data_IF_316553516184
#
_entry.id   IF_316553516184
#
_cell.length_a   1.000
_cell.length_b   1.000
_cell.length_c   1.000
_cell.angle_alpha   90.00
_cell.angle_beta   90.00
_cell.angle_gamma   90.00
#
_symmetry.space_group_name_H-M   'P 1'
#
loop_
_entity.id
_entity.type
_entity.pdbx_description
1 polymer ?
#
# COMPACT_ATOMS: atom_id res chain seq x y z
N UNK A 1 23.09 8.78 -24.80
CA UNK A 1 23.57 8.13 -23.02
C UNK A 1 22.52 6.53 -23.23
N UNK A 2 22.90 5.66 -22.97
CA UNK A 2 22.04 4.53 -23.13
C UNK A 2 21.15 4.89 -21.92
N UNK A 3 19.72 4.56 -22.48
CA UNK A 3 18.59 4.93 -21.14
C UNK A 3 18.60 3.68 -20.09
N UNK A 4 19.10 4.37 -18.93
CA UNK A 4 19.43 3.20 -17.93
C UNK A 4 17.81 3.13 -17.19
N UNK A 5 17.49 1.56 -17.18
CA UNK A 5 16.73 1.08 -16.85
C UNK A 5 15.98 1.86 -15.47
N UNK A 6 14.32 2.08 -14.91
CA UNK A 6 14.60 2.41 -13.37
C UNK A 6 14.70 1.33 -12.77
N UNK A 7 15.50 1.78 -11.36
CA UNK A 7 15.57 0.99 -10.52
C UNK A 7 14.15 0.66 -9.58
N UNK A 8 13.46 -0.22 -9.24
CA UNK A 8 12.30 -0.29 -9.04
C UNK A 8 12.24 -1.36 -7.44
N UNK A 9 11.54 -0.62 -6.73
CA UNK A 9 11.50 -1.56 -5.34
C UNK A 9 10.05 -2.32 -5.27
N UNK A 10 9.96 -3.35 -4.55
CA UNK A 10 8.99 -3.73 -4.51
C UNK A 10 8.82 -4.79 -3.46
N UNK A 11 7.71 -4.24 -2.53
CA UNK A 11 7.62 -4.72 -1.35
C UNK A 11 5.65 -5.45 -1.06
N UNK A 12 5.44 -5.27 0.14
CA UNK A 12 3.84 -5.79 0.26
C UNK A 12 3.48 -6.37 1.73
N UNK A 13 2.36 -6.47 2.53
CA UNK A 13 2.45 -7.19 3.79
C UNK A 13 1.36 -8.22 3.24
N UNK A 14 1.18 -8.75 2.26
CA UNK A 14 0.85 -10.20 2.58
C UNK A 14 1.68 -11.54 2.49
N UNK A 15 3.10 -10.77 2.79
CA UNK A 15 4.38 -11.67 2.47
C UNK A 15 4.97 -12.24 1.22
N UNK A 16 6.36 -12.15 1.10
CA UNK A 16 6.96 -12.61 -0.42
C UNK A 16 6.47 -13.72 -1.02
N UNK A 17 5.77 -14.68 -0.76
CA UNK A 17 5.21 -15.69 -1.63
C UNK A 17 3.51 -15.55 -1.64
N UNK A 18 3.17 -14.21 -1.84
CA UNK A 18 1.38 -13.74 -1.81
C UNK A 18 1.57 -13.59 -3.59
N UNK A 19 0.42 -14.10 -3.78
CA UNK A 19 0.31 -14.36 -5.25
C UNK A 19 -0.05 -12.88 -5.82
N UNK A 20 -0.45 -11.82 -4.74
CA UNK A 20 -0.45 -10.12 -5.64
C UNK A 20 0.93 -9.83 -5.55
N UNK A 21 1.69 -9.86 -5.02
CA UNK A 21 3.63 -9.52 -4.77
C UNK A 21 4.02 -10.00 -6.04
N UNK A 22 3.97 -11.96 -6.62
CA UNK A 22 4.51 -11.98 -7.53
C UNK A 22 3.61 -11.69 -8.83
N UNK A 23 2.29 -11.46 -8.90
CA UNK A 23 1.84 -10.53 -9.83
C UNK A 23 2.54 -9.17 -10.28
N UNK A 24 2.80 -8.71 -8.85
CA UNK A 24 3.44 -7.54 -9.24
C UNK A 24 4.89 -7.26 -9.60
N UNK A 25 5.21 -7.81 -9.54
CA UNK A 25 6.93 -8.64 -9.97
C UNK A 25 7.23 -8.55 -11.22
N UNK A 26 6.07 -9.65 -11.80
CA UNK A 26 6.27 -10.04 -13.35
C UNK A 26 6.20 -8.44 -14.08
N UNK A 27 5.13 -7.89 -13.60
CA UNK A 27 5.18 -6.12 -14.22
C UNK A 27 6.09 -5.57 -14.15
N UNK A 28 6.74 -5.45 -12.76
CA UNK A 28 7.78 -4.42 -12.73
C UNK A 28 8.98 -5.07 -13.88
N UNK A 29 8.86 -6.20 -13.71
CA UNK A 29 10.64 -6.84 -14.13
C UNK A 29 10.19 -6.53 -16.15
N UNK A 30 9.07 -6.08 -16.49
CA UNK A 30 8.75 -5.93 -17.76
C UNK A 30 9.45 -4.23 -17.86
N UNK A 31 9.03 -3.61 -17.35
CA UNK A 31 9.60 -1.89 -17.21
C UNK A 31 11.32 -1.74 -16.97
N UNK A 32 11.64 -2.68 -15.62
CA UNK A 32 12.91 -2.26 -14.93
C UNK A 32 13.72 -3.29 -14.38
N UNK A 33 14.84 -2.85 -13.50
CA UNK A 33 15.41 -3.27 -12.33
C UNK A 33 14.47 -3.24 -10.97
N UNK A 34 14.41 -4.89 -11.11
CA UNK A 34 13.83 -5.14 -9.59
C UNK A 34 14.11 -5.53 -8.60
N UNK A 35 14.12 -4.60 -7.58
CA UNK A 35 14.72 -5.31 -6.51
C UNK A 35 13.53 -5.13 -5.53
N UNK A 36 13.21 -6.65 -4.43
CA UNK A 36 12.15 -7.10 -3.56
C UNK A 36 12.59 -7.30 -2.36
N UNK A 37 12.03 -6.73 -1.67
CA UNK A 37 12.08 -7.16 0.01
C UNK A 37 10.59 -6.81 0.52
N UNK A 38 10.05 -7.75 0.68
CA UNK A 38 8.69 -8.54 1.63
C UNK A 38 9.08 -9.29 2.71
N UNK A 39 7.93 -9.23 4.00
CA UNK A 39 7.73 -9.90 5.24
C UNK A 39 7.95 -11.44 4.38
N UNK A 40 8.44 -11.89 5.61
CA UNK A 40 8.89 -13.73 5.56
C UNK A 40 7.31 -14.36 5.70
N UNK A 41 6.26 -13.52 6.09
CA UNK A 41 4.92 -13.93 6.62
C UNK A 41 4.01 -12.55 6.40
N UNK A 42 2.88 -12.88 6.83
CA UNK A 42 1.64 -12.07 6.69
C UNK A 42 1.96 -10.92 7.26
N UNK A 43 1.63 -9.84 7.62
CA UNK A 43 1.87 -8.28 8.48
C UNK A 43 0.69 -7.63 8.36
N UNK A 44 -0.98 -8.14 8.10
CA UNK A 44 -1.45 -7.52 7.93
C UNK A 44 -2.15 -6.77 9.39
N UNK A 45 -3.32 -5.11 8.63
CA UNK A 45 -3.52 -4.70 9.73
C UNK A 45 -2.19 -3.81 10.84
N UNK A 46 -0.92 -4.04 10.32
CA UNK A 46 0.19 -3.26 11.46
C UNK A 46 0.28 -2.09 11.48
N UNK A 47 -0.18 -1.28 10.14
CA UNK A 47 -0.48 0.19 9.98
C UNK A 47 1.23 0.33 9.88
N UNK A 48 1.52 1.68 10.41
CA UNK A 48 2.62 2.09 10.02
C UNK A 48 3.89 1.26 10.90
N UNK A 49 3.92 0.18 11.32
CA UNK A 49 4.94 -0.37 12.64
C UNK A 49 6.13 0.08 12.17
N UNK A 50 7.15 0.14 13.20
CA UNK A 50 8.35 -0.15 12.96
C UNK A 50 9.21 -1.11 13.85
N UNK A 51 9.80 -2.10 13.77
CA UNK A 51 10.30 -3.18 14.56
C UNK A 51 11.76 -2.10 15.62
N UNK A 52 11.45 -1.91 16.50
CA UNK A 52 12.66 -1.12 17.27
C UNK A 52 12.97 -2.24 18.20
N UNK A 53 12.89 -2.99 18.98
CA UNK A 53 12.86 -4.45 20.37
C UNK A 53 13.47 -5.17 19.97
N UNK A 54 13.27 -6.18 18.45
CA UNK A 54 13.99 -6.77 18.48
C UNK A 54 14.87 -6.83 16.84
N UNK A 55 15.69 -7.96 16.41
CA UNK A 55 16.38 -7.72 15.35
C UNK A 55 15.49 -8.51 14.32
N UNK A 56 16.03 -7.68 12.91
CA UNK A 56 15.59 -7.79 12.21
C UNK A 56 16.36 -8.87 11.14
N UNK A 57 15.84 -9.53 10.42
CA UNK A 57 16.86 -10.99 9.60
C UNK A 57 16.22 -10.35 8.07
N UNK A 58 16.99 -11.25 7.09
CA UNK A 58 17.06 -10.60 6.45
C UNK A 58 17.97 -11.23 4.99
N UNK A 59 17.05 -12.62 4.59
CA UNK A 59 17.49 -13.54 3.71
C UNK A 59 17.22 -13.14 2.39
N UNK A 60 18.76 -13.42 1.75
CA UNK A 60 18.31 -13.11 -0.13
C UNK A 60 17.76 -14.78 -0.65
N UNK A 61 16.76 -14.43 -1.18
CA UNK A 61 15.97 -16.38 -1.31
C UNK A 61 16.23 -16.19 -2.60
N UNK A 62 16.41 -15.33 -3.86
CA UNK A 62 16.34 -15.28 -5.44
C UNK A 62 17.84 -16.35 -5.82
N UNK A 63 17.66 -16.95 -6.85
CA UNK A 63 18.90 -17.46 -7.57
C UNK A 63 18.84 -16.09 -8.46
N UNK A 64 19.89 -15.32 -8.33
CA UNK A 64 20.31 -14.51 -9.28
C UNK A 64 19.68 -14.73 -10.83
N UNK A 65 19.46 -13.69 -11.14
CA UNK A 65 18.88 -13.20 -12.79
C UNK A 65 19.09 -11.90 -13.15
N UNK A 66 19.45 -11.45 -13.99
CA UNK A 66 20.21 -9.91 -14.31
C UNK A 66 19.21 -8.86 -14.33
N UNK A 67 17.97 -9.25 -13.28
CA UNK A 67 16.75 -8.12 -13.73
C UNK A 67 15.82 -8.10 -12.39
N UNK A 68 16.23 -8.88 -11.41
CA UNK A 68 15.30 -8.88 -10.28
C UNK A 68 16.27 -10.14 -9.10
N UNK A 69 16.21 -9.26 -8.11
CA UNK A 69 16.67 -9.77 -6.73
C UNK A 69 15.78 -9.85 -5.74
N UNK A 70 15.82 -10.38 -4.64
CA UNK A 70 14.62 -11.00 -3.53
C UNK A 70 15.20 -10.62 -2.31
N UNK A 71 14.88 -10.42 -1.15
CA UNK A 71 14.95 -10.64 -0.18
C UNK A 71 13.72 -11.12 1.19
N UNK A 72 13.93 -11.52 1.80
CA UNK A 72 12.40 -11.98 2.48
C UNK A 72 13.29 -11.49 4.14
N UNK A 73 12.15 -10.86 4.87
CA UNK A 73 12.24 -9.51 5.61
C UNK A 73 11.42 -10.60 7.14
N UNK A 74 12.47 -10.81 7.73
CA UNK A 74 11.63 -10.69 9.19
C UNK A 74 10.37 -9.79 9.86
N UNK A 75 10.96 -8.70 9.69
CA UNK A 75 10.24 -7.31 9.96
C UNK A 75 8.98 -6.82 9.59
N UNK A 76 8.33 -5.88 9.44
CA UNK A 76 7.30 -5.35 8.89
C UNK A 76 7.04 -4.65 7.54
N UNK A 77 6.18 -4.15 6.35
CA UNK A 77 6.67 -3.48 5.44
C UNK A 77 7.61 -2.80 5.25
N UNK A 78 7.18 -1.41 6.09
CA UNK A 78 7.97 -0.45 6.53
C UNK A 78 9.33 -0.57 6.81
N UNK A 79 9.76 -1.48 8.05
CA UNK A 79 10.81 -2.32 7.84
C UNK A 79 11.75 -2.74 6.77
N UNK A 80 11.01 -3.45 5.65
CA UNK A 80 11.44 -3.81 4.12
C UNK A 80 11.88 -2.94 3.50
N UNK A 81 11.32 -1.64 3.35
CA UNK A 81 11.59 -0.26 2.80
C UNK A 81 12.75 0.71 3.62
N UNK A 82 12.84 0.47 4.82
CA UNK A 82 14.14 1.15 5.33
C UNK A 82 15.27 -0.14 5.14
N UNK A 83 15.42 -1.13 5.53
CA UNK A 83 16.15 -1.96 5.03
C UNK A 83 16.62 -1.63 3.88
N UNK A 84 15.60 -1.94 2.49
CA UNK A 84 16.03 -2.24 1.35
C UNK A 84 16.54 -0.31 1.10
N UNK A 85 16.46 0.54 1.61
CA UNK A 85 17.39 1.86 1.02
C UNK A 85 18.33 2.06 1.67
N UNK A 86 18.81 1.59 3.20
CA UNK A 86 19.67 1.74 3.69
C UNK A 86 20.93 0.88 3.28
N UNK A 87 20.61 -0.30 3.37
CA UNK A 87 21.39 -1.40 3.45
C UNK A 87 21.89 -2.33 2.01
N UNK A 88 20.51 -2.60 1.09
CA UNK A 88 20.54 -3.51 0.04
C UNK A 88 21.05 -2.41 -1.35
N UNK A 89 20.52 -1.54 -1.68
CA UNK A 89 19.89 -0.32 -2.40
C UNK A 89 21.62 0.70 -2.72
N UNK A 90 22.50 0.35 -3.54
CA UNK A 90 23.64 1.38 -3.69
C UNK A 90 22.60 2.79 -4.21
N UNK A 91 21.56 3.26 -4.75
CA UNK A 91 21.22 3.96 -5.12
C UNK A 91 19.65 4.04 -4.75
N UNK A 92 19.50 5.56 -4.82
CA UNK A 92 17.72 5.45 -4.36
C UNK A 92 16.73 4.83 -5.71
N UNK A 93 15.95 4.21 -5.35
CA UNK A 93 15.36 3.89 -6.34
C UNK A 93 14.35 4.74 -7.08
N UNK A 94 13.28 4.92 -8.50
CA UNK A 94 13.07 5.60 -9.58
C UNK A 94 11.79 5.45 -8.82
N UNK A 95 11.50 4.40 -8.03
CA UNK A 95 9.56 4.15 -7.87
C UNK A 95 9.90 2.99 -6.51
N UNK A 96 8.77 3.01 -5.76
CA UNK A 96 8.56 2.14 -4.81
C UNK A 96 7.25 1.76 -5.28
N UNK A 97 7.15 0.78 -5.41
CA UNK A 97 5.35 -0.38 -5.10
C UNK A 97 5.27 -1.02 -4.52
N UNK A 98 4.08 -1.03 -3.77
CA UNK A 98 3.65 -2.12 -2.70
C UNK A 98 2.18 -2.81 -2.59
N UNK A 99 2.33 -3.74 -3.00
CA UNK A 99 1.00 -4.92 -3.27
C UNK A 99 0.98 -6.24 -3.94
N UNK A 100 0.17 -6.34 -4.72
CA UNK A 100 -1.32 -5.97 -4.88
C UNK A 100 -1.98 -7.01 -3.33
N UNK A 101 -2.23 -5.89 -3.03
CA UNK A 101 -2.87 -6.00 -1.71
C UNK A 101 -4.08 -7.13 -1.94
N UNK A 102 -4.19 -8.31 -1.37
CA UNK A 102 -5.89 -8.79 -0.82
C UNK A 102 -6.54 -7.95 0.08
N UNK A 103 -7.50 -7.17 -0.67
CA UNK A 103 -8.24 -6.43 0.20
C UNK A 103 -8.50 -4.85 0.00
N UNK A 104 -9.24 -4.31 0.37
CA UNK A 104 -9.40 -2.72 0.11
C UNK A 104 -8.69 -1.51 0.73
N UNK A 105 -7.77 -1.02 0.89
CA UNK A 105 -7.08 -0.28 1.11
C UNK A 105 -7.89 1.36 0.61
N UNK A 106 -8.96 1.97 0.16
CA UNK A 106 -9.70 2.75 -0.02
C UNK A 106 -10.50 3.30 1.88
N UNK A 107 -10.83 4.58 1.42
CA UNK A 107 -11.71 5.56 2.56
C UNK A 107 -10.39 5.29 3.69
N UNK A 108 -10.83 5.08 4.96
CA UNK A 108 -10.64 4.85 5.95
C UNK A 108 -9.47 3.96 6.40
N UNK A 109 -9.62 2.83 5.85
CA UNK A 109 -8.78 1.49 5.41
C UNK A 109 -7.04 1.94 5.36
N UNK A 110 -6.50 2.95 4.59
CA UNK A 110 -5.49 3.62 4.39
C UNK A 110 -4.52 3.77 5.57
N UNK A 111 -5.21 4.04 6.57
CA UNK A 111 -4.54 4.37 7.74
C UNK A 111 -3.81 3.11 8.74
N UNK A 112 -5.00 2.00 8.48
CA UNK A 112 -4.30 0.55 9.07
C UNK A 112 -3.49 -0.55 8.10
N UNK A 113 -3.72 0.03 6.86
CA UNK A 113 -2.95 -0.68 5.84
C UNK A 113 -0.93 -1.02 5.69
N UNK A 114 -1.08 -2.11 5.98
CA UNK A 114 0.42 -2.59 5.68
C UNK A 114 0.94 -2.36 4.08
N UNK A 115 0.41 -2.42 3.37
CA UNK A 115 0.99 -2.32 2.13
C UNK A 115 0.99 -0.86 1.79
N UNK A 116 -0.29 0.49 2.00
CA UNK A 116 -0.12 1.97 1.80
C UNK A 116 1.22 2.37 3.22
N UNK A 117 1.46 1.53 4.11
CA UNK A 117 2.40 2.42 5.17
C UNK A 117 3.87 1.94 4.72
N UNK A 118 3.81 0.69 3.71
CA UNK A 118 5.43 1.30 3.03
C UNK A 118 5.61 1.89 2.16
N UNK A 119 4.41 2.34 0.96
CA UNK A 119 4.14 3.41 0.71
C UNK A 119 4.58 4.46 0.67
N UNK A 120 3.90 4.45 1.87
CA UNK A 120 4.22 6.36 2.46
C UNK A 120 5.71 6.48 3.11
N UNK A 121 6.58 5.00 3.59
CA UNK A 121 7.65 4.61 4.18
C UNK A 121 8.75 5.25 3.13
N UNK A 122 8.19 5.04 1.83
CA UNK A 122 9.26 5.45 0.75
C UNK A 122 9.02 6.78 0.24
N UNK A 123 8.09 7.02 0.41
CA UNK A 123 7.47 9.02 0.18
C UNK A 123 8.60 9.20 1.42
N UNK A 124 8.50 9.08 2.41
CA UNK A 124 9.16 9.33 3.39
C UNK A 124 10.49 9.89 3.29
N UNK A 125 11.14 8.85 2.58
CA UNK A 125 12.88 8.55 2.05
C UNK A 125 12.89 9.45 0.60
N UNK A 126 11.72 10.25 -0.06
CA UNK A 126 11.69 10.94 -1.13
C UNK A 126 11.57 10.05 -2.70
N UNK A 127 11.50 8.82 -1.99
CA UNK A 127 10.88 8.01 -3.59
C UNK A 127 9.26 8.31 -4.32
N UNK A 128 9.53 8.09 -4.88
CA UNK A 128 7.89 7.97 -5.47
C UNK A 128 7.48 6.91 -5.28
N UNK A 129 6.42 6.65 -4.62
CA UNK A 129 5.87 5.71 -4.50
C UNK A 129 3.89 5.32 -4.65
N UNK A 130 3.45 3.91 -4.96
CA UNK A 130 2.43 3.65 -5.25
C UNK A 130 1.99 2.01 -4.08
N UNK A 131 0.80 2.43 -3.64
CA UNK A 131 0.11 1.54 -3.05
C UNK A 131 -0.74 0.96 -4.11
N UNK A 132 -0.86 -0.55 -4.20
CA UNK A 132 -1.68 -1.26 -4.55
C UNK A 132 -2.80 -2.06 -4.26
N UNK A 133 -4.18 -2.27 -4.29
CA UNK A 133 -4.71 -3.42 -3.75
C UNK A 133 -6.04 -3.48 -4.53
N UNK A 134 -6.19 -4.96 -4.62
CA UNK A 134 -7.73 -5.63 -4.92
C UNK A 134 -8.59 -6.11 -4.12
N UNK A 135 -10.01 -5.60 -4.41
CA UNK A 135 -11.52 -6.00 -3.77
C UNK A 135 -11.36 -7.33 -3.70
N UNK A 136 -10.19 -7.93 -3.56
CA UNK A 136 -10.55 -9.42 -3.32
C UNK A 136 -10.33 -9.77 -2.16
N UNK A 137 -10.81 -10.71 -1.06
CA UNK A 137 -9.96 -10.78 0.33
C UNK A 137 -9.68 -12.90 -0.23
N UNK A 138 -10.10 -13.37 -0.95
CA UNK A 138 -9.41 -14.72 -0.83
C UNK A 138 -8.15 -14.29 -1.58
N UNK A 139 -7.62 -15.40 -0.90
CA UNK A 139 -5.94 -16.01 -1.02
C UNK A 139 -5.61 -16.05 -2.66
N UNK A 140 -7.00 -16.78 -3.64
CA UNK A 140 -6.57 -17.21 -4.30
C UNK A 140 -7.37 -16.23 -5.78
N UNK A 141 -7.31 -14.85 -5.04
CA UNK A 141 -7.66 -13.91 -6.05
C UNK A 141 -6.85 -13.80 -7.26
N UNK A 142 -7.87 -13.40 -8.31
CA UNK A 142 -7.63 -13.02 -9.71
C UNK A 142 -6.86 -11.85 -9.81
N UNK A 143 -5.80 -11.92 -9.78
CA UNK A 143 -4.97 -10.46 -9.99
C UNK A 143 -4.91 -9.88 -11.73
N UNK A 144 -4.88 -11.12 -12.68
CA UNK A 144 -4.55 -11.15 -14.00
C UNK A 144 -5.47 -9.70 -14.31
N UNK A 145 -6.21 -9.24 -14.13
CA UNK A 145 -7.32 -7.87 -14.74
C UNK A 145 -6.33 -6.80 -14.26
N UNK A 146 -5.45 -6.31 -13.25
CA UNK A 146 -4.80 -5.43 -12.57
C UNK A 146 -3.56 -5.14 -13.44
N UNK A 147 -2.74 -5.93 -14.49
CA UNK A 147 -1.70 -6.03 -14.81
C UNK A 147 -1.26 -4.90 -15.71
N UNK A 148 -2.14 -4.79 -16.62
CA UNK A 148 -2.50 -4.13 -17.72
C UNK A 148 -2.61 -2.42 -17.15
N UNK A 149 -3.14 -1.80 -16.13
CA UNK A 149 -3.81 -1.01 -15.71
C UNK A 149 -2.60 -0.30 -14.37
N UNK A 150 -1.65 -1.70 -13.64
CA UNK A 150 -0.61 -1.59 -12.57
C UNK A 150 0.17 -0.91 -14.20
N UNK A 151 0.36 -1.42 -15.37
CA UNK A 151 2.03 -1.07 -15.99
C UNK A 151 1.58 0.47 -16.40
N UNK A 152 0.29 0.74 -16.80
CA UNK A 152 0.21 2.11 -17.33
C UNK A 152 0.21 2.77 -16.42
N UNK A 153 -0.48 2.94 -14.95
CA UNK A 153 -0.08 3.72 -13.83
C UNK A 153 1.09 3.83 -13.20
N UNK A 154 2.27 2.71 -13.24
CA UNK A 154 3.11 2.65 -13.45
C UNK A 154 4.22 3.49 -14.33
N UNK A 155 4.27 3.14 -15.20
CA UNK A 155 4.82 4.57 -16.90
C UNK A 155 4.68 5.65 -16.88
N UNK A 156 3.63 6.21 -16.12
CA UNK A 156 3.09 7.39 -16.14
C UNK A 156 3.62 8.21 -14.84
N UNK A 157 3.63 7.39 -13.72
CA UNK A 157 3.86 8.11 -12.60
C UNK A 157 5.88 8.37 -13.05
N UNK A 158 6.54 7.31 -13.30
CA UNK A 158 7.48 7.10 -14.11
C UNK A 158 8.46 8.43 -14.69
N UNK A 159 7.15 8.87 -15.78
CA UNK A 159 7.27 9.81 -16.75
C UNK A 159 7.34 11.18 -15.93
N UNK A 160 5.76 11.49 -15.52
CA UNK A 160 5.28 12.55 -14.87
C UNK A 160 5.89 13.04 -13.80
N UNK A 161 6.27 11.95 -13.23
CA UNK A 161 6.65 11.89 -11.45
C UNK A 161 5.74 13.12 -10.70
N UNK A 162 5.41 12.04 -9.53
CA UNK A 162 4.34 12.61 -8.38
C UNK A 162 4.94 13.94 -7.79
N UNK A 163 4.04 14.73 -7.17
CA UNK A 163 4.49 16.07 -6.75
C UNK A 163 5.28 15.59 -5.11
N UNK A 164 5.86 16.16 -4.79
CA UNK A 164 6.81 15.90 -3.35
C UNK A 164 5.90 15.46 -2.14
N UNK A 165 6.31 14.46 -2.05
CA UNK A 165 5.24 13.70 -0.19
C UNK A 165 4.42 13.06 -0.65
N UNK A 166 3.59 13.15 -1.96
CA UNK A 166 2.52 12.59 -2.87
C UNK A 166 2.76 11.15 -3.12
N UNK A 167 1.95 10.10 -2.51
CA UNK A 167 1.69 8.53 -2.62
C UNK A 167 0.70 8.53 -3.51
N UNK A 168 0.34 7.27 -3.93
CA UNK A 168 -1.09 6.79 -4.52
C UNK A 168 -1.36 5.95 -4.19
N UNK A 169 -2.31 5.92 -3.50
CA UNK A 169 -3.84 4.87 -3.29
C UNK A 169 -4.18 4.11 -4.50
N UNK A 170 -3.85 3.15 -4.82
CA UNK A 170 -4.82 2.51 -6.02
C UNK A 170 -5.46 1.75 -5.99
N UNK A 171 -6.83 1.49 -5.82
CA UNK A 171 -7.61 0.19 -5.32
C UNK A 171 -8.91 -0.21 -7.11
N UNK A 172 -8.37 -1.70 -6.77
CA UNK A 172 -8.91 -2.18 -7.94
C UNK A 172 -10.34 -2.99 -7.99
N UNK A 173 -11.18 -2.43 -8.32
CA UNK A 173 -12.50 -3.22 -8.58
C UNK A 173 -12.47 -4.85 -8.50
N UNK A 174 -12.97 -6.06 -7.96
CA UNK A 174 -13.27 -7.25 -8.28
C UNK A 174 -14.19 -7.23 -9.70
N UNK A 175 -12.80 -7.14 -10.98
CA UNK A 175 -14.11 -7.33 -11.94
C UNK A 175 -12.80 -8.13 -12.99
N UNK A 176 -13.40 -8.39 -14.44
CA UNK A 176 -12.86 -8.72 -14.98
C UNK A 176 -12.02 -7.53 -16.00
N UNK A 177 -11.25 -7.43 -16.33
CA UNK A 177 -10.32 -6.56 -17.38
C UNK A 177 -11.37 -5.47 -17.80
N UNK A 178 -12.51 -6.45 -18.59
CA UNK A 178 -13.14 -5.87 -20.19
C UNK A 178 -14.45 -4.85 -18.80
N UNK A 179 -14.40 -5.38 -18.00
CA UNK A 179 -15.56 -4.60 -17.22
C UNK A 179 -15.30 -3.54 -16.40
N UNK A 180 -13.68 -3.40 -16.14
CA UNK A 180 -13.70 -1.93 -15.51
C UNK A 180 -13.42 -1.03 -16.61
N UNK A 181 -14.38 0.19 -16.16
CA UNK A 181 -14.56 1.50 -17.06
C UNK A 181 -13.57 2.27 -17.28
N UNK A 182 -12.51 2.25 -16.33
CA UNK A 182 -11.40 3.19 -16.49
C UNK A 182 -10.51 3.34 -15.37
N UNK A 183 -10.00 4.14 -15.35
CA UNK A 183 -8.95 5.20 -13.61
C UNK A 183 -9.65 5.95 -13.56
N UNK A 184 -10.18 6.50 -12.43
CA UNK A 184 -10.56 7.72 -11.56
C UNK A 184 -9.54 8.25 -10.70
N UNK A 185 -9.54 9.71 -10.51
CA UNK A 185 -8.58 10.37 -9.40
C UNK A 185 -9.66 10.59 -8.70
N UNK A 186 -9.27 10.14 -7.33
CA UNK A 186 -10.48 10.34 -6.25
C UNK A 186 -10.33 10.80 -5.29
N UNK A 187 -10.81 11.51 -4.27
CA UNK A 187 -10.69 11.87 -2.81
C UNK A 187 -10.83 10.64 -2.32
N UNK A 188 -10.66 10.63 -1.10
CA UNK A 188 -10.74 9.56 0.26
C UNK A 188 -12.40 9.87 0.43
N UNK A 189 -12.86 8.78 0.59
CA UNK A 189 -14.14 8.82 0.96
C UNK A 189 -14.38 8.76 2.68
N UNK A 190 -15.72 9.54 3.05
CA UNK A 190 -15.83 9.38 4.85
C UNK A 190 -16.71 8.30 5.15
N UNK A 191 -16.08 7.38 4.88
CA UNK A 191 -16.86 5.88 5.42
C UNK A 191 -15.77 5.40 6.68
N UNK A 192 -16.26 4.33 7.35
CA UNK A 192 -15.77 4.29 8.97
C UNK A 192 -16.26 2.80 9.14
N UNK A 193 -15.65 2.21 10.03
CA UNK A 193 -15.99 0.70 10.05
C UNK A 193 -16.83 0.82 11.79
N UNK A 194 -17.86 0.89 11.62
CA UNK A 194 -19.13 0.41 13.07
C UNK A 194 -18.72 -1.03 13.66
N UNK A 195 -17.93 -0.62 14.67
CA UNK A 195 -17.23 -1.87 15.36
C UNK A 195 -18.16 -2.76 16.56
N UNK A 196 -17.91 -4.47 16.51
CA UNK A 196 -18.73 -4.51 17.46
C UNK A 196 -17.75 -5.79 17.71
N UNK A 197 -17.66 -5.76 19.27
CA UNK A 197 -16.83 -7.19 19.94
C UNK A 197 -17.74 -7.97 20.46
N UNK A 198 -17.77 -9.01 20.06
CA UNK A 198 -18.08 -10.56 20.50
C UNK A 198 -17.47 -10.72 21.46
N UNK A 199 -18.30 -11.04 22.67
CA UNK A 199 -17.48 -11.54 23.88
C UNK A 199 -17.78 -12.80 24.01
N UNK A 200 -16.89 -13.79 24.31
CA UNK A 200 -17.20 -15.14 24.68
C UNK A 200 -15.76 -15.24 26.14
N UNK A 201 -15.85 -16.89 26.24
CA UNK A 201 -15.20 -17.45 27.60
C UNK A 201 -14.49 -18.10 26.77
N UNK A 202 -13.31 -18.57 27.36
CA UNK A 202 -12.21 -19.84 27.71
C UNK A 202 -13.14 -21.12 28.58
N UNK A 203 -12.49 -22.27 28.43
CA UNK A 203 -13.37 -23.25 29.24
C UNK A 203 -13.03 -22.86 31.27
N UNK A 204 -12.00 -21.98 31.58
CA UNK A 204 -11.32 -21.43 32.60
C UNK A 204 -12.31 -19.87 32.88
N UNK A 205 -12.99 -19.47 32.09
CA UNK A 205 -13.70 -18.50 32.70
C UNK A 205 -12.74 -17.05 32.36
N UNK A 206 -11.90 -16.97 31.48
CA UNK A 206 -11.41 -16.24 31.08
C UNK A 206 -12.25 -15.35 29.91
N UNK A 207 -12.51 -14.23 29.96
CA UNK A 207 -13.07 -13.38 28.96
C UNK A 207 -11.80 -13.25 28.03
N UNK A 208 -12.67 -13.54 26.53
CA UNK A 208 -11.86 -13.32 25.14
C UNK A 208 -13.12 -12.27 24.02
N UNK A 209 -12.35 -11.12 23.27
CA UNK A 209 -12.89 -10.78 22.09
C UNK A 209 -13.05 -10.79 20.90
N UNK A 210 -13.91 -10.95 19.73
CA UNK A 210 -13.31 -11.03 18.46
C UNK A 210 -13.96 -9.72 18.49
N UNK A 211 -13.08 -8.70 17.56
CA UNK A 211 -13.11 -7.70 16.76
C UNK A 211 -13.89 -8.11 15.23
N UNK A 212 -15.21 -7.25 15.20
CA UNK A 212 -15.80 -7.33 14.18
C UNK A 212 -17.19 -6.11 13.85
N UNK A 213 -17.38 -6.17 12.59
CA UNK A 213 -18.06 -4.63 12.38
C UNK A 213 -18.81 -4.67 11.04
N UNK A 214 -19.29 -3.10 10.63
CA UNK A 214 -19.92 -3.38 9.03
C UNK A 214 -18.59 -2.17 8.56
N UNK A 215 -18.36 -2.12 7.20
CA UNK A 215 -18.32 -0.86 6.69
C UNK A 215 -19.15 -0.02 6.59
N UNK A 216 -19.21 0.94 6.75
CA UNK A 216 -20.26 2.38 6.75
C UNK A 216 -20.18 3.51 5.99
N UNK A 217 -19.98 3.71 4.83
CA UNK A 217 -19.78 4.76 3.88
C UNK A 217 -21.29 5.67 3.87
N UNK A 218 -20.75 7.01 4.49
CA UNK A 218 -21.25 8.34 4.64
C UNK A 218 -21.16 9.20 3.69
N UNK A 219 -20.51 8.92 2.95
CA UNK A 219 -20.31 9.87 1.61
C UNK A 219 -21.19 9.25 0.83
N UNK A 220 -21.64 10.30 0.21
CA UNK A 220 -22.39 10.53 -1.16
C UNK A 220 -21.74 11.22 -2.28
N UNK A 221 -20.61 11.73 -2.08
CA UNK A 221 -20.44 12.11 -3.59
C UNK A 221 -19.65 11.14 -4.51
N UNK A 222 -19.36 11.60 -5.93
CA UNK A 222 -19.35 10.95 -6.48
C UNK A 222 -17.96 10.68 -7.17
N UNK A 223 -17.35 11.79 -6.84
CA UNK A 223 -15.96 12.31 -6.26
C UNK A 223 -14.98 11.28 -5.52
N UNK A 224 -15.52 10.56 -4.79
CA UNK A 224 -14.66 9.63 -4.10
C UNK A 224 -14.38 7.56 -4.12
N UNK A 225 -13.46 8.20 -3.47
CA UNK A 225 -12.55 6.50 -4.01
C UNK A 225 -13.98 5.01 -4.01
N UNK A 226 -14.67 5.15 -3.28
CA UNK A 226 -15.72 4.52 -2.68
C UNK A 226 -16.75 4.24 -3.82
N UNK A 227 -16.86 5.55 -4.34
CA UNK A 227 -18.45 5.54 -5.01
C UNK A 227 -17.60 5.15 -6.84
N UNK A 228 -15.74 5.00 -7.24
CA UNK A 228 -14.96 4.88 -8.17
C UNK A 228 -15.41 3.32 -8.27
N UNK A 229 -14.67 2.61 -7.28
CA UNK A 229 -15.19 1.20 -7.09
C UNK A 229 -16.55 0.50 -7.66
N UNK A 230 -17.81 0.81 -6.48
CA UNK A 230 -18.97 0.90 -6.48
C UNK A 230 -19.27 0.57 -8.06
N UNK A 231 -18.66 1.33 -9.00
CA UNK A 231 -19.36 1.82 -10.13
C UNK A 231 -18.26 1.37 -10.99
N UNK A 232 -16.96 0.36 -10.96
CA UNK A 232 -16.24 -0.62 -11.61
C UNK A 232 -15.09 0.41 -12.43
N UNK A 233 -15.05 1.45 -11.37
CA UNK A 233 -13.62 2.16 -11.82
C UNK A 233 -12.25 2.15 -10.91
N UNK A 234 -11.38 1.65 -11.57
CA UNK A 234 -9.97 2.10 -10.41
C UNK A 234 -10.18 3.39 -9.87
N UNK A 235 -10.26 3.39 -8.54
CA UNK A 235 -9.76 4.45 -7.77
C UNK A 235 -8.11 4.64 -7.45
N UNK A 236 -8.00 5.81 -7.93
CA UNK A 236 -6.56 7.07 -7.78
C UNK A 236 -6.76 7.74 -6.35
N UNK A 237 -6.03 7.51 -5.28
CA UNK A 237 -6.13 8.65 -4.31
C UNK A 237 -4.49 9.32 -3.91
N UNK A 238 -4.59 10.39 -4.17
CA UNK A 238 -3.16 11.33 -4.01
C UNK A 238 -3.26 10.93 -2.33
N UNK A 239 -2.27 10.69 -1.86
CA UNK A 239 -2.21 10.39 -0.50
C UNK A 239 -0.82 10.90 0.29
N UNK A 240 -0.79 11.74 1.13
CA UNK A 240 0.70 12.37 1.90
C UNK A 240 0.79 12.00 3.29
N UNK A 241 1.97 11.99 3.80
CA UNK A 241 1.96 11.55 5.07
C UNK A 241 2.37 12.77 6.43
N UNK A 242 2.31 14.15 5.64
CA UNK A 242 2.22 14.63 6.65
C UNK A 242 0.53 15.75 7.47
N UNK A 243 0.04 15.07 8.31
CA UNK A 243 -1.15 14.89 8.73
C UNK A 243 -1.71 15.81 9.48
N UNK A 244 -1.08 17.01 9.33
CA UNK A 244 -1.27 18.62 9.98
C UNK A 244 -2.86 19.38 9.08
N UNK A 245 -3.35 19.31 9.87
CA UNK A 245 -4.45 19.92 9.25
C UNK A 245 -4.50 21.79 8.93
N UNK A 246 -3.93 21.70 8.41
CA UNK A 246 -2.95 22.97 7.74
C UNK A 246 -4.25 24.26 7.98
N UNK A 247 -5.49 23.99 7.11
CA UNK A 247 -6.44 24.74 7.70
C UNK A 247 -7.07 25.63 9.32
N UNK A 248 -6.82 23.80 9.99
CA UNK A 248 -7.26 24.75 11.51
C UNK A 248 -6.36 25.60 11.91
N UNK A 249 -4.78 25.67 11.49
CA UNK A 249 -4.08 26.41 12.58
C UNK A 249 -4.19 28.20 12.74
N UNK A 250 -5.20 28.68 11.70
CA UNK A 250 -5.47 29.95 11.88
C UNK A 250 -6.24 30.07 12.84
N UNK A 251 -7.21 28.97 12.68
CA UNK A 251 -8.12 29.44 14.03
C UNK A 251 -7.98 29.16 15.43
N UNK A 252 -6.64 27.97 15.45
CA UNK A 252 -6.12 27.83 16.52
C UNK A 252 -5.15 28.74 17.32
N UNK A 253 -4.72 29.56 16.08
CA UNK A 253 -4.02 30.83 16.87
C UNK A 253 -4.80 31.66 17.55
N UNK A 254 -6.26 31.98 17.60
CA UNK A 254 -6.79 32.79 18.02
C UNK A 254 -7.20 32.16 19.50
N UNK A 255 -6.98 30.70 19.77
CA UNK A 255 -7.32 30.74 21.68
C UNK A 255 -5.78 31.53 22.25
N UNK A 256 -6.13 31.56 23.12
CA UNK A 256 -5.66 31.95 24.69
C UNK A 256 -5.13 30.91 25.19
N UNK A 257 -3.82 30.46 24.53
CA UNK A 257 -2.98 29.52 24.77
C UNK A 257 -1.53 29.48 25.22
N UNK A 258 -1.58 31.12 25.05
CA UNK A 258 -0.08 31.91 25.59
C UNK A 258 0.20 32.73 26.81
N UNK A 259 -0.83 32.39 27.83
CA UNK A 259 -1.54 33.27 29.06
C UNK A 259 -1.54 32.82 30.03
#
# INVERSE_FOLDING_TARGET
MKNKKPLILVTNDDGISAPGIRTLIDVMATIGEVIVVAPDKPQSAMGHAITINNTLYLDKISKENDTITEYSCSGTPVDCVKLAVNEILKRKPDLCVSGINHGSNSSINVIYSGTMSAAVEAGIEGIPAIGFSLLDYNWNADFEPAKTFVKKIVLETLEKKLPQGVILNVNFPKLKEKEIKGIKICRQAKALWVEKFDKRQTPFGKDYYWLSGEFVNQDKGDDTDEWALENGYISVVPVQFDLTAHHAIQQLNTWALNE
#
